data_IF_498354513396
#
_entry.id   IF_498354513396
#
_cell.length_a   1.000
_cell.length_b   1.000
_cell.length_c   1.000
_cell.angle_alpha   90.00
_cell.angle_beta   90.00
_cell.angle_gamma   90.00
#
_symmetry.space_group_name_H-M   'P 1'
#
loop_
_entity.id
_entity.type
_entity.pdbx_description
1 polymer ?
#
# COMPACT_ATOMS: atom_id res chain seq x y z
N UNK A 1 -34.20 32.01 21.77
CA UNK A 1 -33.76 30.60 21.83
C UNK A 1 -32.50 30.43 21.68
N UNK A 2 -31.57 30.38 23.07
CA UNK A 2 -30.20 29.77 23.21
C UNK A 2 -29.31 28.69 22.56
N UNK A 3 -28.43 28.41 21.68
CA UNK A 3 -27.26 28.10 21.69
C UNK A 3 -27.72 26.62 20.61
N UNK A 4 -26.97 26.96 19.48
CA UNK A 4 -26.22 26.03 18.92
C UNK A 4 -24.36 25.97 18.86
N UNK A 5 -24.14 24.92 19.68
CA UNK A 5 -22.43 25.40 20.10
C UNK A 5 -21.83 25.02 18.73
N UNK A 6 -20.89 26.11 18.45
CA UNK A 6 -20.26 26.41 16.88
C UNK A 6 -19.18 26.24 17.31
N UNK A 7 -18.66 24.83 17.08
CA UNK A 7 -17.16 24.42 17.57
C UNK A 7 -16.25 26.27 16.76
N UNK A 8 -14.91 25.87 17.89
CA UNK A 8 -14.50 27.15 17.10
C UNK A 8 -13.93 27.37 15.60
N UNK A 9 -14.14 28.19 14.71
CA UNK A 9 -13.04 28.15 13.75
C UNK A 9 -12.23 28.87 13.52
N UNK A 10 -11.18 28.67 12.82
CA UNK A 10 -10.23 30.21 12.59
C UNK A 10 -11.11 31.18 11.80
N UNK A 11 -10.88 32.44 12.30
CA UNK A 11 -11.49 33.51 12.11
C UNK A 11 -10.72 34.47 11.10
N UNK A 12 -9.10 33.73 10.65
CA UNK A 12 -8.39 34.09 9.30
C UNK A 12 -8.63 33.18 7.99
N UNK A 13 -8.35 31.83 8.92
CA UNK A 13 -8.39 30.48 7.31
C UNK A 13 -10.34 30.02 7.17
N UNK A 14 -11.54 30.50 8.18
CA UNK A 14 -12.25 30.33 8.25
C UNK A 14 -12.64 28.45 8.29
N UNK A 15 -11.27 27.54 8.49
CA UNK A 15 -11.50 26.10 8.83
C UNK A 15 -12.04 25.96 10.38
N UNK A 16 -12.48 24.63 10.71
CA UNK A 16 -12.54 24.03 11.71
C UNK A 16 -11.02 23.98 12.26
N UNK A 17 -10.62 23.88 13.72
CA UNK A 17 -10.02 23.65 14.22
C UNK A 17 -10.31 22.66 14.98
N UNK A 18 -9.44 21.38 14.78
CA UNK A 18 -9.42 20.46 15.96
C UNK A 18 -8.40 20.57 16.95
N UNK A 19 -8.53 21.41 18.35
CA UNK A 19 -7.56 21.47 18.95
C UNK A 19 -6.99 20.89 19.72
N UNK A 20 -6.43 20.29 19.12
CA UNK A 20 -5.28 18.80 20.31
C UNK A 20 -5.32 18.81 21.76
N UNK A 21 -5.60 18.81 22.15
CA UNK A 21 -4.82 18.42 23.87
C UNK A 21 -4.06 18.62 24.19
N UNK A 22 -4.11 19.52 25.49
CA UNK A 22 -2.65 19.36 26.06
C UNK A 22 -2.15 18.51 26.33
N UNK A 23 -0.99 18.73 26.26
CA UNK A 23 0.06 16.87 26.83
C UNK A 23 0.17 17.30 28.20
N UNK A 24 -0.05 18.28 28.92
CA UNK A 24 -0.16 18.41 30.53
C UNK A 24 -0.93 18.11 30.77
N UNK A 25 -2.22 18.02 29.63
CA UNK A 25 -3.79 17.47 31.12
C UNK A 25 -3.91 16.14 30.47
N UNK A 26 -3.34 15.17 29.39
CA UNK A 26 -3.16 14.36 29.39
C UNK A 26 -2.46 13.18 30.77
N UNK A 27 -3.52 12.29 31.27
CA UNK A 27 -3.44 11.47 32.21
C UNK A 27 -3.87 9.84 31.86
N UNK A 28 -2.44 9.04 31.68
CA UNK A 28 -2.79 7.85 31.36
C UNK A 28 -3.33 7.24 32.64
N UNK A 29 -4.19 6.11 32.93
CA UNK A 29 -4.91 5.07 33.76
C UNK A 29 -4.96 4.14 33.17
N UNK A 30 -4.61 2.82 33.89
CA UNK A 30 -4.98 1.43 33.40
C UNK A 30 -6.47 1.25 34.35
N UNK A 31 -7.55 0.62 32.84
CA UNK A 31 -8.56 0.68 32.64
C UNK A 31 -9.08 -0.54 32.26
N UNK A 32 -8.72 -1.77 33.28
CA UNK A 32 -9.00 -3.22 32.48
C UNK A 32 -10.40 -3.35 32.52
N UNK A 33 -11.35 -3.08 33.13
CA UNK A 33 -13.00 -3.31 33.12
C UNK A 33 -13.11 -2.54 31.11
N UNK A 34 -12.45 -1.83 30.90
CA UNK A 34 -13.12 -1.30 29.29
C UNK A 34 -12.07 -2.13 28.43
N UNK A 35 -11.39 -3.18 28.67
CA UNK A 35 -10.32 -4.25 27.40
C UNK A 35 -10.81 -4.54 27.07
N UNK A 36 -11.06 -4.23 25.37
CA UNK A 36 -11.88 -4.72 24.74
C UNK A 36 -10.90 -5.80 23.94
N UNK A 37 -9.53 -5.99 24.15
CA UNK A 37 -8.76 -6.73 23.41
C UNK A 37 -7.47 -7.07 24.11
N UNK A 38 -6.94 -8.01 24.57
CA UNK A 38 -6.32 -8.52 25.59
C UNK A 38 -4.56 -7.37 24.99
N UNK A 39 -3.90 -7.39 25.98
CA UNK A 39 -2.80 -6.47 25.65
C UNK A 39 -1.43 -7.55 24.79
N UNK A 40 -1.74 -8.55 24.68
CA UNK A 40 -0.59 -9.61 23.88
C UNK A 40 -0.99 -9.00 22.53
N UNK A 41 -2.17 -9.05 22.50
CA UNK A 41 -2.64 -9.16 20.78
C UNK A 41 -2.83 -7.80 20.30
N UNK A 42 -2.95 -6.76 21.25
CA UNK A 42 -2.81 -5.52 20.98
C UNK A 42 -1.29 -5.41 20.66
N UNK A 43 -0.43 -5.52 21.62
CA UNK A 43 0.79 -5.30 20.90
C UNK A 43 1.45 -6.16 20.07
N UNK A 44 0.98 -7.18 19.63
CA UNK A 44 1.38 -7.99 18.69
C UNK A 44 0.82 -6.76 17.03
N UNK A 45 -0.34 -6.30 17.22
CA UNK A 45 -0.82 -5.74 16.03
C UNK A 45 -0.04 -4.74 15.84
N UNK A 46 -0.08 -3.39 16.91
CA UNK A 46 1.38 -2.39 17.09
C UNK A 46 2.40 -2.67 16.12
N UNK A 47 3.33 -3.25 16.88
CA UNK A 47 4.13 -3.97 16.13
C UNK A 47 4.06 -4.21 14.44
N UNK A 48 3.19 -5.10 14.34
CA UNK A 48 2.97 -5.19 12.86
C UNK A 48 2.59 -3.90 12.35
N UNK A 49 1.49 -3.04 12.49
CA UNK A 49 1.55 -1.85 12.23
C UNK A 49 2.62 -1.06 11.59
N UNK A 50 3.75 -1.00 13.00
CA UNK A 50 5.04 -0.48 12.96
C UNK A 50 6.05 -0.78 11.71
N UNK A 51 6.09 -2.07 12.27
CA UNK A 51 7.16 -2.86 10.76
C UNK A 51 6.23 -2.63 9.57
N UNK A 52 5.25 -2.42 9.47
CA UNK A 52 4.37 -2.14 7.78
C UNK A 52 4.64 -0.86 7.45
N UNK A 53 4.24 0.20 8.33
CA UNK A 53 4.71 1.45 7.94
C UNK A 53 5.96 2.25 7.78
N UNK A 54 7.27 1.20 8.47
CA UNK A 54 8.28 1.57 8.08
C UNK A 54 8.92 1.04 6.82
N UNK A 55 8.25 -0.46 6.37
CA UNK A 55 8.83 -0.82 4.99
C UNK A 55 7.76 0.09 3.86
N UNK A 56 6.81 0.63 4.36
CA UNK A 56 6.31 1.32 3.12
C UNK A 56 6.48 2.64 3.18
N UNK A 57 6.97 3.15 4.15
CA UNK A 57 7.31 5.21 4.48
C UNK A 57 8.44 5.79 3.45
N UNK A 58 7.73 6.57 3.03
CA UNK A 58 8.24 7.51 1.46
C UNK A 58 8.37 6.64 0.54
N UNK A 59 7.21 5.65 0.05
CA UNK A 59 6.98 4.89 -1.14
C UNK A 59 5.53 5.74 -1.85
N UNK A 60 5.64 6.58 -2.46
CA UNK A 60 4.11 7.50 -3.38
C UNK A 60 3.53 6.59 -3.47
N UNK A 61 3.59 4.97 -3.83
CA UNK A 61 2.55 4.20 -3.81
C UNK A 61 2.86 2.64 -3.31
N UNK A 62 2.51 2.53 -1.65
CA UNK A 62 2.69 1.14 -1.36
C UNK A 62 2.10 0.27 -1.73
N UNK A 63 0.73 0.97 -2.35
CA UNK A 63 -0.01 -0.02 -2.24
C UNK A 63 0.03 -0.71 -3.50
N UNK A 64 0.45 -0.29 -4.42
CA UNK A 64 0.85 -0.30 -5.68
C UNK A 64 1.76 -1.91 -5.67
N UNK A 65 2.94 -1.91 -5.48
CA UNK A 65 3.61 -3.12 -5.09
C UNK A 65 2.76 -4.46 -4.48
N UNK A 66 2.22 -3.98 -3.26
CA UNK A 66 1.09 -5.06 -3.25
C UNK A 66 -0.12 -5.68 -3.61
N UNK A 67 -0.69 -4.69 -4.89
CA UNK A 67 -1.91 -4.76 -5.10
C UNK A 67 -1.19 -5.92 -6.49
N UNK A 68 0.44 -5.77 -7.38
CA UNK A 68 0.40 -6.36 -8.71
C UNK A 68 0.36 -7.57 -7.83
N UNK A 69 -0.38 -8.39 -8.70
CA UNK A 69 -1.01 -9.93 -8.52
C UNK A 69 0.35 -10.37 -9.21
N UNK A 70 1.15 -11.00 -7.95
CA UNK A 70 2.70 -12.23 -8.23
C UNK A 70 2.31 -13.65 -8.36
N UNK A 71 2.66 -13.90 -9.88
CA UNK A 71 2.12 -15.18 -10.40
C UNK A 71 3.53 -15.97 -9.88
N UNK A 72 3.34 -17.52 -10.11
CA UNK A 72 4.16 -18.28 -9.94
C UNK A 72 5.65 -17.99 -10.92
N UNK A 73 5.46 -17.68 -12.08
CA UNK A 73 6.68 -17.72 -12.99
C UNK A 73 7.04 -16.26 -13.16
N UNK A 74 6.66 -15.08 -12.04
CA UNK A 74 6.79 -13.63 -12.49
C UNK A 74 8.14 -13.33 -11.87
N UNK A 75 9.34 -12.78 -12.29
CA UNK A 75 10.84 -12.16 -12.44
C UNK A 75 11.73 -13.70 -12.46
N UNK A 76 10.99 -14.66 -13.03
CA UNK A 76 11.74 -16.03 -13.05
C UNK A 76 11.94 -16.37 -14.49
N UNK A 77 11.16 -15.92 -15.79
CA UNK A 77 11.18 -16.31 -17.07
C UNK A 77 11.68 -15.22 -17.83
N UNK A 78 13.10 -15.43 -18.38
CA UNK A 78 13.69 -14.33 -19.53
C UNK A 78 13.76 -14.94 -20.78
N UNK A 79 14.05 -13.65 -21.79
CA UNK A 79 13.95 -13.83 -23.09
C UNK A 79 15.02 -14.52 -23.94
N UNK A 80 15.41 -15.34 -24.26
CA UNK A 80 16.49 -15.57 -24.77
C UNK A 80 17.09 -15.52 -25.91
N UNK A 81 16.20 -14.39 -26.73
CA UNK A 81 15.92 -13.56 -27.60
C UNK A 81 16.50 -12.19 -27.64
N UNK A 82 16.42 -11.81 -26.65
CA UNK A 82 16.61 -10.25 -26.40
C UNK A 82 17.05 -9.97 -25.17
N UNK A 83 17.42 -11.35 -24.17
CA UNK A 83 17.67 -11.01 -22.60
C UNK A 83 16.48 -10.31 -21.88
N UNK A 84 15.38 -10.14 -22.64
CA UNK A 84 14.20 -9.54 -21.71
C UNK A 84 13.43 -10.40 -20.86
N UNK A 85 13.09 -9.39 -19.76
CA UNK A 85 12.27 -9.82 -18.98
C UNK A 85 10.70 -10.42 -19.79
N UNK A 86 10.33 -11.70 -18.96
CA UNK A 86 8.99 -11.93 -19.78
C UNK A 86 7.70 -10.78 -18.79
N UNK A 87 6.45 -10.66 -19.22
CA UNK A 87 5.26 -10.20 -18.86
C UNK A 87 3.85 -11.21 -19.15
N UNK A 88 3.02 -10.41 -18.61
CA UNK A 88 1.80 -10.99 -18.79
C UNK A 88 1.39 -10.04 -20.13
N UNK A 89 1.06 -10.62 -21.07
CA UNK A 89 0.48 -9.94 -22.38
C UNK A 89 -0.61 -9.76 -23.09
N UNK A 90 -1.43 -11.01 -22.25
CA UNK A 90 -2.61 -11.16 -22.29
C UNK A 90 -3.23 -11.58 -20.80
N UNK A 91 -4.55 -12.15 -20.26
CA UNK A 91 -5.06 -12.17 -18.93
C UNK A 91 -4.27 -13.44 -18.63
N UNK A 92 -3.76 -14.60 -19.13
CA UNK A 92 -3.33 -15.67 -18.94
C UNK A 92 -2.21 -16.22 -19.87
N UNK A 93 -1.55 -15.34 -20.44
CA UNK A 93 -0.31 -15.60 -21.30
C UNK A 93 0.51 -14.62 -20.75
N UNK A 94 1.66 -15.29 -20.69
CA UNK A 94 3.18 -14.94 -20.46
C UNK A 94 4.11 -14.58 -22.25
N UNK A 95 4.28 -13.81 -22.48
CA UNK A 95 5.40 -13.01 -23.49
C UNK A 95 6.34 -12.29 -23.33
N UNK A 96 7.40 -11.94 -24.09
CA UNK A 96 8.60 -10.40 -24.07
C UNK A 96 8.20 -9.61 -23.78
N UNK A 97 8.48 -8.84 -22.90
CA UNK A 97 8.27 -7.84 -22.47
C UNK A 97 8.53 -6.35 -23.99
N UNK A 98 9.89 -6.67 -24.15
CA UNK A 98 10.31 -5.48 -25.16
C UNK A 98 9.66 -5.95 -26.56
N UNK A 99 9.20 -7.54 -27.04
CA UNK A 99 8.66 -7.37 -28.24
C UNK A 99 7.15 -6.27 -28.24
N UNK A 100 6.41 -7.24 -27.03
CA UNK A 100 5.21 -6.19 -26.47
C UNK A 100 5.13 -5.23 -26.88
N UNK A 101 6.38 -4.45 -26.00
CA UNK A 101 6.16 -2.61 -26.22
C UNK A 101 6.78 -2.25 -27.23
N UNK A 102 8.36 -2.74 -27.82
CA UNK A 102 8.79 -1.73 -28.73
C UNK A 102 9.10 -3.18 -30.20
N UNK A 103 8.34 -3.92 -30.25
CA UNK A 103 7.84 -4.62 -31.49
C UNK A 103 8.84 -5.59 -32.20
N UNK A 104 8.52 -6.03 -32.83
CA UNK A 104 10.09 -7.09 -33.84
C UNK A 104 11.16 -6.70 -34.17
N UNK A 105 11.78 -5.37 -34.22
CA UNK A 105 12.71 -4.03 -34.56
C UNK A 105 13.80 -4.56 -33.22
N UNK A 106 13.32 -4.85 -32.05
CA UNK A 106 13.97 -5.68 -30.84
C UNK A 106 13.90 -7.07 -30.15
N UNK A 107 12.72 -7.44 -30.51
CA UNK A 107 12.47 -9.00 -30.51
C UNK A 107 11.49 -9.74 -31.63
N UNK A 108 12.29 -10.86 -32.46
CA UNK A 108 11.42 -11.73 -32.77
C UNK A 108 10.85 -12.72 -32.39
N UNK A 109 10.56 -12.73 -31.03
CA UNK A 109 10.19 -13.84 -29.93
C UNK A 109 8.71 -14.02 -29.58
N UNK A 110 7.94 -14.23 -30.99
CA UNK A 110 6.35 -14.52 -31.11
C UNK A 110 5.92 -15.33 -30.01
N UNK A 111 6.65 -16.45 -29.62
CA UNK A 111 5.95 -17.16 -28.91
C UNK A 111 5.76 -16.96 -27.14
N UNK A 112 3.94 -17.43 -26.89
CA UNK A 112 3.94 -16.84 -25.26
C UNK A 112 3.66 -18.13 -24.48
N UNK A 113 3.99 -18.03 -23.98
CA UNK A 113 3.27 -19.37 -22.64
C UNK A 113 1.82 -19.18 -21.92
N UNK A 114 0.96 -19.65 -22.13
CA UNK A 114 -0.17 -20.26 -21.74
C UNK A 114 -0.03 -20.35 -19.94
N UNK A 115 -0.68 -19.69 -18.64
CA UNK A 115 -0.94 -19.87 -17.96
C UNK A 115 -1.89 -20.96 -17.69
N UNK A 116 -1.96 -22.13 -16.79
CA UNK A 116 -2.84 -22.52 -16.39
C UNK A 116 -2.96 -23.20 -15.31
#
# INVERSE_FOLDING_TARGET
>A
MPRSARGRRDPETGLRISKPADVTKIIDAAAPALQIIGDDLWNAVQDRLEKTYARYAGKTAPLNDSHRAQYLLSRLLTCACCGGCYTLVAQDCYGCYNRKTKGLSICANTKTITRH
#
